data_IF_592737194788
#
_entry.id   IF_592737194788
#
_cell.length_a   1.000
_cell.length_b   1.000
_cell.length_c   1.000
_cell.angle_alpha   90.00
_cell.angle_beta   90.00
_cell.angle_gamma   90.00
#
_symmetry.space_group_name_H-M   'P 1'
#
loop_
_entity.id
_entity.type
_entity.pdbx_description
1 polymer ?
#
# COMPACT_ATOMS: atom_id res chain seq x y z
N UNK A 1 8.01 -0.68 26.68
CA UNK A 1 8.39 -0.29 25.40
C UNK A 1 9.84 -1.01 24.33
N UNK A 2 9.03 -1.55 23.60
CA UNK A 2 9.75 -2.30 22.30
C UNK A 2 10.42 -1.87 21.04
N UNK A 3 11.53 -2.17 21.09
CA UNK A 3 11.92 -1.47 19.67
C UNK A 3 11.33 -2.05 18.74
N UNK A 4 10.37 -1.71 17.53
CA UNK A 4 9.85 -2.48 16.50
C UNK A 4 10.55 -1.87 15.16
N UNK A 5 9.93 -2.61 13.81
CA UNK A 5 10.91 -2.22 12.52
C UNK A 5 9.44 -1.64 11.86
N UNK A 6 8.36 -1.98 12.12
CA UNK A 6 7.30 -1.63 11.74
C UNK A 6 5.92 -1.35 12.56
N UNK A 7 5.28 -0.81 12.42
CA UNK A 7 3.98 -0.18 12.76
C UNK A 7 3.16 0.12 11.79
N UNK A 8 1.76 -0.38 12.17
CA UNK A 8 0.05 -0.14 11.38
C UNK A 8 0.06 1.67 11.83
N UNK A 9 -0.14 2.53 10.74
CA UNK A 9 -0.77 3.56 11.07
C UNK A 9 -1.83 3.86 11.58
N UNK A 10 -2.24 3.16 12.24
CA UNK A 10 -3.79 3.56 12.74
C UNK A 10 -3.82 4.59 14.27
N UNK A 11 -2.14 4.71 14.70
CA UNK A 11 -1.97 5.21 15.64
C UNK A 11 -0.74 5.37 16.15
N UNK A 12 -0.13 6.43 16.05
CA UNK A 12 1.36 6.34 16.84
C UNK A 12 1.80 8.07 17.29
N UNK A 13 3.06 7.88 17.43
CA UNK A 13 2.98 9.40 17.87
C UNK A 13 4.73 9.60 17.32
N UNK A 14 4.55 10.96 16.88
CA UNK A 14 6.18 11.17 16.40
C UNK A 14 6.42 12.58 17.08
N UNK A 15 7.63 12.68 16.93
CA UNK A 15 8.43 13.54 17.28
C UNK A 15 8.33 15.06 15.83
N UNK A 16 7.79 15.88 15.92
CA UNK A 16 7.49 16.79 15.01
C UNK A 16 8.68 17.19 13.88
N UNK A 17 9.73 17.64 14.43
CA UNK A 17 10.92 18.09 13.88
C UNK A 17 11.60 16.92 13.08
N UNK A 18 11.46 16.06 13.59
CA UNK A 18 12.08 14.55 12.83
C UNK A 18 11.00 13.96 12.05
N UNK A 19 9.94 13.79 12.08
CA UNK A 19 8.93 13.69 10.98
C UNK A 19 8.76 14.40 9.72
N UNK A 20 8.99 15.86 9.88
CA UNK A 20 9.30 16.81 9.24
C UNK A 20 10.33 16.86 8.17
N UNK A 21 11.81 16.28 8.80
CA UNK A 21 13.21 16.22 8.44
C UNK A 21 12.76 14.84 7.38
N UNK A 22 11.98 14.09 7.45
CA UNK A 22 11.54 12.78 6.80
C UNK A 22 10.82 13.08 6.05
N UNK A 23 10.17 14.53 5.41
CA UNK A 23 9.62 14.85 4.48
C UNK A 23 7.76 14.23 4.84
N UNK A 24 7.56 14.05 5.82
CA UNK A 24 6.36 13.77 6.51
C UNK A 24 5.81 12.00 5.68
N UNK A 25 5.00 11.78 5.29
CA UNK A 25 3.68 10.96 4.41
C UNK A 25 4.49 11.54 2.90
N UNK A 26 4.61 10.44 2.42
CA UNK A 26 5.12 10.66 0.65
C UNK A 26 3.25 10.48 -0.19
N UNK A 27 2.71 11.53 -0.23
CA UNK A 27 1.51 12.18 -0.64
C UNK A 27 0.72 11.07 -2.09
N UNK A 28 2.01 10.26 -2.71
CA UNK A 28 1.81 9.73 -4.16
C UNK A 28 1.05 7.98 -3.02
N UNK A 29 1.09 8.10 -2.15
CA UNK A 29 0.54 6.92 -1.33
C UNK A 29 -0.70 7.20 -0.83
N UNK A 30 -1.95 7.21 -1.75
CA UNK A 30 -3.06 7.74 -1.26
C UNK A 30 -3.85 6.93 -0.15
N UNK A 31 -3.72 5.68 -0.31
CA UNK A 31 -4.27 4.68 0.91
C UNK A 31 -3.46 3.71 0.58
N UNK A 32 -3.01 3.10 2.17
CA UNK A 32 -2.20 2.52 2.10
C UNK A 32 -0.75 2.57 2.15
N UNK A 33 0.24 1.90 2.00
CA UNK A 33 1.80 1.87 2.33
C UNK A 33 2.81 3.08 2.80
N UNK A 34 1.47 3.43 3.26
CA UNK A 34 2.29 5.04 3.80
C UNK A 34 2.98 5.19 5.03
N UNK A 35 2.31 4.58 5.83
CA UNK A 35 3.07 3.64 6.93
C UNK A 35 4.13 2.79 6.56
N UNK A 36 3.81 1.73 5.88
CA UNK A 36 5.33 1.17 5.06
C UNK A 36 6.28 2.21 4.62
N UNK A 37 5.90 3.39 4.22
CA UNK A 37 7.34 4.09 3.63
C UNK A 37 7.62 4.64 4.92
N UNK A 38 6.64 5.51 5.26
CA UNK A 38 7.21 6.15 6.76
C UNK A 38 8.41 5.31 7.68
N UNK A 39 8.02 4.13 8.09
CA UNK A 39 8.97 3.19 8.23
C UNK A 39 10.01 2.75 7.57
N UNK A 40 9.96 2.74 6.21
CA UNK A 40 11.55 2.63 5.65
C UNK A 40 12.14 3.77 5.66
N UNK A 41 11.62 4.95 5.52
CA UNK A 41 12.23 6.84 5.78
C UNK A 41 13.15 6.59 7.26
N UNK A 42 12.35 6.26 8.33
CA UNK A 42 12.50 6.05 9.45
C UNK A 42 14.00 4.76 9.70
N UNK A 43 14.17 3.66 9.10
CA UNK A 43 14.98 2.79 8.99
C UNK A 43 16.17 3.90 8.35
N UNK A 44 16.23 3.76 7.06
CA UNK A 44 16.89 4.88 6.46
C UNK A 44 17.96 6.05 6.74
N UNK A 45 17.23 6.36 7.82
CA UNK A 45 18.11 7.80 8.45
C UNK A 45 18.00 7.05 9.91
N UNK A 46 18.23 6.01 10.21
CA UNK A 46 19.42 5.27 11.20
C UNK A 46 18.23 5.96 12.49
N UNK A 47 16.62 6.10 12.33
CA UNK A 47 15.82 6.28 13.16
C UNK A 47 15.41 4.93 14.13
N UNK A 48 14.80 4.83 15.30
CA UNK A 48 14.62 3.93 15.75
C UNK A 48 12.51 4.42 15.59
N UNK A 49 11.91 2.76 15.93
CA UNK A 49 10.48 2.89 15.99
C UNK A 49 10.00 2.37 17.39
N UNK A 50 9.72 2.32 18.49
CA UNK A 50 9.15 1.33 19.74
C UNK A 50 7.87 1.73 19.78
N UNK A 51 7.19 0.01 19.91
CA UNK A 51 5.94 0.01 20.50
C UNK A 51 6.04 0.21 21.96
N UNK A 52 5.25 1.09 22.78
CA UNK A 52 4.88 1.19 24.08
C UNK A 52 3.20 0.18 24.04
N UNK A 53 3.82 -1.37 24.47
CA UNK A 53 2.83 -2.21 24.96
C UNK A 53 1.98 -2.00 26.50
N UNK A 54 2.44 -0.52 27.24
CA UNK A 54 1.49 -0.23 28.52
C UNK A 54 0.20 0.23 27.87
N UNK A 55 -0.03 1.20 26.73
CA UNK A 55 -1.18 1.80 26.17
C UNK A 55 -1.72 1.07 24.82
N UNK A 56 -2.94 1.25 24.97
CA UNK A 56 -4.09 0.30 24.34
C UNK A 56 -4.78 1.28 23.63
N UNK A 57 -4.78 0.63 22.32
CA UNK A 57 -5.37 1.93 21.19
C UNK A 57 -6.55 1.02 20.76
N UNK A 58 -7.89 1.30 21.03
CA UNK A 58 -8.71 1.10 20.44
C UNK A 58 -9.16 1.10 18.64
N UNK A 59 -8.82 0.64 17.68
CA UNK A 59 -8.75 1.04 16.19
C UNK A 59 -10.27 0.14 15.96
N UNK A 60 -11.05 0.97 15.51
CA UNK A 60 -12.31 0.46 14.71
C UNK A 60 -12.09 0.35 13.44
N UNK A 61 -11.16 -0.86 12.67
CA UNK A 61 -11.43 -0.62 11.31
C UNK A 61 -12.28 -0.56 10.65
N UNK A 62 -11.90 -0.27 9.12
CA UNK A 62 -13.31 0.33 8.27
C UNK A 62 -14.19 1.40 8.78
N UNK A 63 -14.07 2.12 9.77
CA UNK A 63 -15.21 2.70 10.53
C UNK A 63 -15.46 3.91 9.63
N UNK A 64 -13.68 4.20 8.80
CA UNK A 64 -14.53 5.65 8.57
C UNK A 64 -15.17 5.49 6.85
N UNK A 65 -15.08 4.72 5.99
CA UNK A 65 -15.55 4.43 4.74
C UNK A 65 -16.61 3.31 5.06
N UNK A 66 -17.83 3.80 4.18
CA UNK A 66 -18.55 2.75 4.02
C UNK A 66 -18.26 1.82 3.33
N UNK A 67 -18.89 0.37 3.54
CA UNK A 67 -18.51 -0.70 3.01
C UNK A 67 -19.46 -0.85 1.89
N UNK A 68 -18.99 -0.41 0.24
CA UNK A 68 -19.63 -0.84 -1.12
C UNK A 68 -18.50 -1.03 -1.81
N UNK A 69 -19.22 -1.28 -3.00
CA UNK A 69 -18.25 -1.68 -3.96
C UNK A 69 -17.34 -0.37 -5.06
N UNK A 70 -17.67 0.86 -4.64
CA UNK A 70 -17.00 1.58 -5.11
C UNK A 70 -15.63 1.91 -4.26
N UNK A 71 -15.74 1.49 -2.69
CA UNK A 71 -15.13 1.70 -1.79
C UNK A 71 -13.96 0.62 -1.56
N UNK A 72 -14.49 -0.71 -2.01
CA UNK A 72 -13.72 -1.64 -2.32
C UNK A 72 -12.88 -1.50 -3.27
N UNK A 73 -13.49 -1.21 -4.64
CA UNK A 73 -12.05 -0.82 -6.13
C UNK A 73 -11.26 0.04 -5.40
N UNK A 74 -11.70 1.09 -5.02
CA UNK A 74 -10.58 2.15 -4.50
C UNK A 74 -9.50 1.57 -3.52
N UNK A 75 -9.79 0.83 -2.60
CA UNK A 75 -9.45 -0.03 -1.66
C UNK A 75 -7.78 -0.52 -2.35
N UNK A 76 -8.48 -1.70 -3.65
CA UNK A 76 -7.91 -2.62 -3.75
C UNK A 76 -6.92 -2.07 -5.53
N UNK A 77 -7.45 -0.96 -5.58
CA UNK A 77 -6.43 -0.46 -6.38
C UNK A 77 -4.93 0.08 -5.99
N UNK A 78 -5.52 1.10 -4.67
CA UNK A 78 -4.60 2.02 -4.23
C UNK A 78 -3.47 1.09 -3.66
N UNK A 79 -3.95 -0.41 -3.13
CA UNK A 79 -3.67 -1.07 -2.24
C UNK A 79 -2.21 -2.08 -3.46
N UNK A 80 -2.33 -1.94 -4.53
CA UNK A 80 -2.24 -2.70 -5.54
C UNK A 80 -0.77 -1.40 -6.09
N UNK A 81 -1.29 -0.18 -6.35
CA UNK A 81 -0.10 0.78 -6.66
C UNK A 81 0.82 1.14 -6.54
N UNK A 82 0.40 0.85 -4.43
CA UNK A 82 1.41 1.68 -3.63
C UNK A 82 1.93 0.64 -3.32
N UNK A 83 2.22 -0.96 -3.49
CA UNK A 83 3.04 -2.10 -3.97
C UNK A 83 3.96 -1.53 -4.71
N UNK A 84 3.37 -1.57 -5.96
CA UNK A 84 4.05 -1.15 -7.01
C UNK A 84 5.48 -0.01 -6.66
N UNK A 85 4.56 1.35 -6.75
CA UNK A 85 5.16 2.50 -5.76
C UNK A 85 6.48 2.53 -5.03
N UNK A 86 6.15 1.68 -3.84
CA UNK A 86 7.23 0.78 -2.68
C UNK A 86 8.24 0.10 -3.48
N UNK A 87 7.76 -0.74 -4.45
CA UNK A 87 8.92 -1.42 -4.94
C UNK A 87 9.96 -0.41 -5.69
N UNK A 88 9.48 0.25 -6.39
CA UNK A 88 9.97 1.14 -7.17
C UNK A 88 11.10 2.28 -6.61
N UNK A 89 10.45 2.74 -5.23
CA UNK A 89 11.31 3.80 -4.53
C UNK A 89 12.46 2.97 -3.98
N UNK A 90 12.23 1.57 -3.31
CA UNK A 90 13.26 0.86 -2.52
C UNK A 90 14.00 -0.39 -3.16
N UNK A 91 13.58 -0.93 -3.80
CA UNK A 91 13.37 -2.42 -4.47
C UNK A 91 14.05 -1.97 -6.24
N UNK A 92 14.81 -2.55 -6.98
CA UNK A 92 14.84 -2.38 -8.24
C UNK A 92 13.48 -3.62 -8.91
N UNK A 93 12.57 -2.68 -9.06
CA UNK A 93 11.54 -3.04 -9.81
C UNK A 93 12.02 -4.20 -10.95
N UNK A 94 11.84 -5.05 -10.57
CA UNK A 94 11.93 -6.26 -12.27
C UNK A 94 10.87 -6.24 -13.12
N UNK A 95 11.98 -5.56 -14.48
CA UNK A 95 11.05 -5.30 -15.71
C UNK A 95 9.96 -6.70 -15.82
N UNK A 96 10.57 -8.07 -15.53
CA UNK A 96 9.85 -9.31 -15.88
C UNK A 96 8.51 -9.54 -15.38
N UNK A 97 8.50 -8.58 -13.67
CA UNK A 97 7.55 -8.44 -12.66
C UNK A 97 6.65 -7.86 -13.74
N UNK A 98 6.61 -6.51 -13.90
CA UNK A 98 5.54 -5.22 -14.29
C UNK A 98 4.78 -6.41 -16.07
N UNK A 99 5.42 -6.75 -16.27
CA UNK A 99 5.47 -7.96 -17.47
C UNK A 99 4.70 -8.79 -17.67
N UNK A 100 4.90 -9.64 -16.35
CA UNK A 100 3.94 -11.14 -16.33
C UNK A 100 2.82 -10.83 -14.91
N UNK A 101 2.60 -9.81 -14.24
CA UNK A 101 1.96 -9.54 -13.54
C UNK A 101 0.81 -9.19 -14.24
N UNK A 102 0.24 -8.65 -14.99
CA UNK A 102 -0.79 -8.28 -15.64
C UNK A 102 -0.90 -9.97 -16.98
N UNK A 103 -0.48 -10.95 -17.24
CA UNK A 103 -0.54 -11.65 -17.77
C UNK A 103 -1.86 -12.51 -16.80
N UNK A 104 -0.83 -12.89 -15.35
CA UNK A 104 -1.34 -13.69 -14.28
C UNK A 104 -2.98 -13.43 -14.09
N UNK A 105 -2.96 -11.97 -13.86
CA UNK A 105 -4.42 -11.32 -13.79
C UNK A 105 -5.31 -11.20 -14.74
N UNK A 106 -4.81 -11.20 -16.19
CA UNK A 106 -6.02 -11.16 -16.80
C UNK A 106 -6.74 -12.93 -17.08
N UNK A 107 -5.46 -14.04 -16.49
CA UNK A 107 -5.65 -15.61 -16.66
C UNK A 107 -6.42 -15.96 -15.45
N UNK A 108 -6.38 -14.98 -14.11
CA UNK A 108 -6.88 -15.02 -12.87
C UNK A 108 -8.52 -14.40 -13.16
N UNK A 109 -8.50 -13.03 -13.64
CA UNK A 109 -9.68 -12.88 -14.10
C UNK A 109 -11.01 -13.80 -14.90
N UNK A 110 -9.96 -14.48 -16.38
CA UNK A 110 -11.04 -15.37 -16.43
C UNK A 110 -11.66 -16.68 -15.77
N UNK A 111 -10.56 -17.23 -15.01
CA UNK A 111 -10.63 -17.97 -14.37
C UNK A 111 -11.95 -17.98 -12.87
N UNK A 112 -11.87 -16.98 -12.29
CA UNK A 112 -12.56 -16.00 -11.46
C UNK A 112 -14.47 -16.31 -11.84
N UNK A 113 -14.29 -15.37 -13.19
CA UNK A 113 -15.58 -14.98 -14.19
C UNK A 113 -16.07 -16.49 -14.08
N UNK A 114 -15.59 -18.08 -14.83
CA UNK A 114 -16.22 -19.07 -15.49
C UNK A 114 -16.46 -20.01 -13.80
N UNK A 115 -15.68 -19.61 -13.03
CA UNK A 115 -15.79 -20.07 -11.48
C UNK A 115 -17.23 -19.58 -10.51
N UNK A 116 -17.27 -18.35 -11.01
CA UNK A 116 -18.41 -17.55 -10.25
C UNK A 116 -17.84 -16.66 -9.28
N UNK A 117 -16.34 -16.86 -9.13
CA UNK A 117 -15.84 -15.89 -8.19
C UNK A 117 -15.97 -14.22 -8.19
N UNK A 118 -17.08 -13.45 -8.18
CA UNK A 118 -17.14 -12.15 -8.67
C UNK A 118 -16.32 -11.18 -8.11
N UNK A 119 -16.23 -11.18 -6.43
CA UNK A 119 -15.26 -10.94 -5.91
C UNK A 119 -14.10 -10.67 -6.65
N UNK A 120 -13.62 -11.97 -6.47
CA UNK A 120 -12.42 -12.20 -7.08
C UNK A 120 -11.73 -11.55 -8.48
N UNK A 121 -12.92 -11.66 -8.97
CA UNK A 121 -12.73 -11.61 -10.93
C UNK A 121 -12.73 -9.71 -10.21
N UNK A 122 -13.03 -9.07 -9.93
CA UNK A 122 -13.03 -7.24 -9.39
C UNK A 122 -11.79 -7.52 -8.98
N UNK A 123 -11.50 -7.90 -7.83
CA UNK A 123 -9.69 -7.62 -7.33
C UNK A 123 -8.82 -7.96 -8.66
N UNK A 124 -9.23 -8.80 -9.62
CA UNK A 124 -8.11 -9.10 -10.92
C UNK A 124 -7.82 -7.90 -11.55
N UNK A 125 -9.64 -7.15 -11.68
CA UNK A 125 -9.12 -6.39 -12.66
C UNK A 125 -9.09 -5.27 -12.18
N UNK A 126 -8.99 -4.36 -10.82
CA UNK A 126 -8.23 -4.05 -10.14
C UNK A 126 -7.06 -3.53 -10.11
N UNK A 127 -5.98 -4.83 -9.74
CA UNK A 127 -4.78 -5.06 -10.09
C UNK A 127 -3.82 -5.06 -11.51
N UNK A 128 -4.90 -5.14 -12.63
CA UNK A 128 -4.44 -4.73 -13.78
C UNK A 128 -4.68 -3.24 -13.96
N UNK A 129 -5.92 -2.85 -13.82
CA UNK A 129 -5.88 -1.34 -13.78
C UNK A 129 -4.68 -0.25 -13.11
N UNK A 130 -4.25 -1.24 -12.10
CA UNK A 130 -3.39 -0.30 -10.95
C UNK A 130 -2.08 -0.36 -11.27
N UNK A 131 -1.97 -1.56 -12.36
CA UNK A 131 -0.43 -1.72 -12.98
C UNK A 131 -0.71 -0.64 -14.24
N UNK A 132 -1.27 -0.67 -14.51
CA UNK A 132 -1.75 0.33 -15.83
C UNK A 132 -1.42 1.75 -15.69
N UNK A 133 -1.95 2.48 -14.38
CA UNK A 133 -1.76 3.84 -13.90
C UNK A 133 -0.46 3.59 -12.69
N UNK A 134 0.00 2.67 -12.84
CA UNK A 134 1.95 2.55 -11.83
C UNK A 134 2.63 3.09 -13.43
N UNK A 135 1.99 2.50 -14.03
CA UNK A 135 3.14 2.39 -15.73
C UNK A 135 2.83 3.91 -16.06
N UNK A 136 1.48 4.66 -16.19
CA UNK A 136 1.16 5.78 -16.65
C UNK A 136 1.35 7.00 -15.73
N UNK A 137 1.85 6.66 -15.02
CA UNK A 137 2.11 7.96 -13.61
C UNK A 137 4.02 8.13 -13.51
N UNK A 138 4.64 6.99 -14.15
CA UNK A 138 5.87 6.71 -14.10
C UNK A 138 6.50 7.14 -15.13
N UNK A 139 6.10 7.14 -16.26
CA UNK A 139 6.33 8.04 -17.50
C UNK A 139 6.03 9.61 -17.80
N UNK A 140 5.29 10.11 -17.10
CA UNK A 140 5.03 11.51 -16.60
C UNK A 140 6.09 12.09 -15.73
N UNK A 141 6.79 11.29 -15.15
CA UNK A 141 7.77 11.67 -14.13
C UNK A 141 9.27 11.50 -14.28
#
# INVERSE_FOLDING_TARGET
ILKVKKILGAVFLADKKKFMELNMFDERFFFYWEDVDLCKKIELSNLNIYLNSSVVAKHKGEGSVKANLKTFIIRKVNFKYGEYLYQSKYSKLKIIKILREPIKFLLMLIFYTFTFQFNKAVESLCSIYAIVKFLLNSWVN
#
